data_IF_370120374914
#
_entry.id   IF_370120374914
#
_cell.length_a   1.000
_cell.length_b   1.000
_cell.length_c   1.000
_cell.angle_alpha   90.00
_cell.angle_beta   90.00
_cell.angle_gamma   90.00
#
_symmetry.space_group_name_H-M   'P 1'
#
loop_
_entity.id
_entity.type
_entity.pdbx_description
1 polymer ?
#
# COMPACT_ATOMS: atom_id res chain seq x y z
N UNK A 1 -41.92 -40.49 7.19
CA UNK A 1 -41.18 -40.52 5.29
C UNK A 1 -40.26 -39.86 5.57
N UNK A 2 -38.99 -39.77 6.38
CA UNK A 2 -38.15 -38.28 6.04
C UNK A 2 -37.86 -37.60 4.37
N UNK A 3 -38.54 -36.41 4.45
CA UNK A 3 -38.32 -35.84 3.51
C UNK A 3 -36.75 -35.52 3.18
N UNK A 4 -36.09 -36.10 2.60
CA UNK A 4 -34.38 -36.27 2.64
C UNK A 4 -34.07 -34.82 1.24
N UNK A 5 -34.29 -33.29 1.65
CA UNK A 5 -33.73 -32.67 0.14
C UNK A 5 -32.33 -33.13 -0.40
N UNK A 6 -32.44 -34.34 -1.68
CA UNK A 6 -31.35 -34.66 -2.19
C UNK A 6 -30.48 -33.75 -2.67
N UNK A 7 -31.41 -32.68 -3.19
CA UNK A 7 -30.82 -31.58 -3.81
C UNK A 7 -29.70 -30.68 -2.93
N UNK A 8 -30.51 -30.47 -1.44
CA UNK A 8 -29.38 -29.58 -0.66
C UNK A 8 -27.98 -30.90 -0.67
N UNK A 9 -28.48 -32.25 -0.33
CA UNK A 9 -27.48 -33.02 0.13
C UNK A 9 -26.26 -32.82 -0.93
N UNK A 10 -26.92 -33.11 -1.70
CA UNK A 10 -25.52 -33.01 -3.50
C UNK A 10 -25.03 -31.68 -2.76
N UNK A 11 -25.62 -30.74 -3.09
CA UNK A 11 -24.54 -29.28 -2.97
C UNK A 11 -24.05 -29.27 -1.67
N UNK A 12 -24.23 -29.52 -0.64
CA UNK A 12 -23.33 -29.95 0.71
C UNK A 12 -22.11 -30.91 0.39
N UNK A 13 -23.06 -32.35 -0.13
CA UNK A 13 -21.70 -33.04 -0.60
C UNK A 13 -20.38 -32.73 -1.51
N UNK A 14 -20.84 -31.77 -2.57
CA UNK A 14 -20.19 -31.09 -3.52
C UNK A 14 -18.79 -30.02 -3.04
N UNK A 15 -19.28 -29.81 -1.80
CA UNK A 15 -18.58 -29.01 -0.80
C UNK A 15 -17.23 -29.76 -0.42
N UNK A 16 -17.53 -31.08 -0.57
CA UNK A 16 -16.73 -31.62 0.81
C UNK A 16 -15.78 -32.32 -0.34
N UNK A 17 -14.38 -32.33 -0.73
CA UNK A 17 -14.00 -33.25 -1.54
C UNK A 17 -13.09 -34.44 -0.62
N UNK A 18 -13.94 -35.66 -1.32
CA UNK A 18 -13.85 -37.09 -0.51
C UNK A 18 -12.53 -37.55 -1.14
N UNK A 19 -11.62 -37.08 -1.70
CA UNK A 19 -10.11 -37.42 -2.15
C UNK A 19 -9.48 -36.41 -1.70
N UNK A 20 -8.64 -36.34 -0.93
CA UNK A 20 -7.53 -35.28 -1.26
C UNK A 20 -6.35 -35.91 -1.72
N UNK A 21 -5.63 -35.43 -2.81
CA UNK A 21 -4.28 -35.72 -3.36
C UNK A 21 -3.12 -35.65 -2.62
N UNK A 22 -2.47 -36.40 -2.42
CA UNK A 22 -1.30 -36.52 -1.65
C UNK A 22 -0.02 -36.99 -2.32
N UNK A 23 0.94 -36.16 -1.89
CA UNK A 23 2.36 -37.09 -2.64
C UNK A 23 3.79 -37.01 -1.23
N UNK A 24 4.65 -36.76 -1.81
CA UNK A 24 5.85 -36.97 -1.38
C UNK A 24 6.23 -35.87 -1.30
N UNK A 25 7.05 -35.02 -0.18
CA UNK A 25 8.60 -34.14 -0.26
C UNK A 25 10.16 -34.93 -0.87
N UNK A 26 10.45 -34.70 -2.31
CA UNK A 26 11.47 -35.39 -2.87
C UNK A 26 12.99 -34.40 -2.16
N UNK A 27 12.62 -33.16 -2.33
CA UNK A 27 13.91 -32.62 -1.94
C UNK A 27 13.72 -30.78 -1.53
N UNK A 28 14.65 -30.66 -1.21
CA UNK A 28 14.84 -29.00 -0.73
C UNK A 28 15.94 -28.52 -1.18
N UNK A 29 15.66 -27.16 -2.03
CA UNK A 29 17.08 -26.12 -2.19
C UNK A 29 16.59 -24.83 -1.97
N UNK A 30 17.82 -24.06 -0.91
CA UNK A 30 16.66 -22.57 -0.58
C UNK A 30 15.44 -22.64 0.36
N UNK A 31 14.57 -21.59 -0.77
CA UNK A 31 13.31 -21.23 -0.16
C UNK A 31 12.58 -22.35 -0.94
N UNK A 32 12.63 -23.00 -2.68
CA UNK A 32 12.28 -24.17 -2.92
C UNK A 32 12.05 -25.68 -2.58
N UNK A 33 10.83 -25.97 -2.23
CA UNK A 33 10.89 -28.12 -1.88
C UNK A 33 10.30 -28.13 -3.06
N UNK A 34 10.53 -29.55 -3.50
CA UNK A 34 9.85 -30.50 -5.03
C UNK A 34 9.38 -31.48 -4.55
N UNK A 35 8.53 -31.49 -4.67
CA UNK A 35 7.46 -32.41 -4.29
C UNK A 35 6.91 -33.32 -5.42
N UNK A 36 6.48 -34.51 -5.11
CA UNK A 36 5.09 -35.30 -6.26
C UNK A 36 3.77 -35.14 -6.32
N UNK A 37 3.50 -34.07 -6.40
CA UNK A 37 2.06 -33.49 -6.33
C UNK A 37 1.39 -33.05 -7.35
N UNK A 38 0.68 -33.54 -7.93
CA UNK A 38 -0.87 -32.99 -9.16
C UNK A 38 -1.25 -31.94 -8.33
N UNK A 39 -0.88 -31.22 -8.85
CA UNK A 39 -1.58 -29.78 -8.11
C UNK A 39 -1.40 -28.46 -9.12
N UNK A 40 -2.06 -27.36 -9.28
CA UNK A 40 -1.98 -26.11 -10.39
C UNK A 40 -1.46 -25.23 -10.00
N UNK A 41 -0.70 -24.09 -10.56
CA UNK A 41 0.38 -23.29 -10.05
C UNK A 41 -0.58 -22.48 -9.01
N UNK A 42 -0.31 -22.38 -8.11
CA UNK A 42 -1.11 -20.97 -7.05
C UNK A 42 -2.42 -22.05 -6.36
N UNK A 43 -2.20 -23.46 -6.56
CA UNK A 43 -2.83 -24.32 -5.55
C UNK A 43 -1.94 -24.26 -3.75
N UNK A 44 -2.74 -24.19 -2.63
CA UNK A 44 -1.62 -24.27 -1.46
C UNK A 44 -1.98 -26.23 -1.41
N UNK A 45 -1.07 -26.39 -0.49
CA UNK A 45 -0.40 -27.63 0.05
C UNK A 45 -0.01 -27.64 1.29
N UNK A 46 -0.24 -28.69 2.36
CA UNK A 46 0.05 -28.80 3.38
C UNK A 46 1.12 -29.97 3.67
N UNK A 47 2.16 -29.64 4.28
CA UNK A 47 3.99 -30.60 4.46
C UNK A 47 3.18 -30.64 5.97
N UNK A 48 3.31 -32.30 6.18
CA UNK A 48 2.92 -32.73 7.41
C UNK A 48 4.12 -32.95 8.59
N UNK A 49 4.67 -32.20 9.09
CA UNK A 49 5.25 -32.34 9.83
C UNK A 49 5.87 -33.28 10.91
N UNK A 50 6.70 -34.22 11.71
CA UNK A 50 6.51 -35.32 12.69
C UNK A 50 6.09 -35.20 13.62
N UNK A 51 5.67 -33.70 14.32
CA UNK A 51 5.31 -33.22 15.26
C UNK A 51 3.65 -33.19 15.13
N UNK A 52 3.15 -33.69 14.72
CA UNK A 52 1.87 -32.74 13.62
C UNK A 52 1.29 -32.08 13.17
N UNK A 53 2.21 -30.88 13.34
CA UNK A 53 2.03 -29.74 12.76
C UNK A 53 1.72 -29.25 11.08
N UNK A 54 1.35 -28.83 10.74
CA UNK A 54 1.47 -28.58 9.24
C UNK A 54 1.92 -27.31 8.54
N UNK A 55 3.00 -27.16 8.00
CA UNK A 55 3.20 -25.90 7.37
C UNK A 55 3.09 -25.96 5.95
N UNK A 56 2.19 -24.89 5.72
CA UNK A 56 1.37 -24.52 4.81
C UNK A 56 2.14 -23.90 3.44
N UNK A 57 2.20 -24.46 2.36
CA UNK A 57 3.06 -23.82 1.34
C UNK A 57 2.16 -23.83 -0.26
N UNK A 58 2.68 -22.88 -1.11
CA UNK A 58 2.19 -22.52 -2.58
C UNK A 58 2.49 -23.61 -3.26
N UNK A 59 1.74 -24.32 -4.23
CA UNK A 59 2.71 -24.33 -5.63
C UNK A 59 3.18 -22.93 -6.87
N UNK A 60 4.31 -22.85 -7.01
CA UNK A 60 4.73 -21.94 -7.44
C UNK A 60 5.02 -22.44 -9.16
N UNK A 61 5.71 -23.46 -9.45
CA UNK A 61 5.81 -23.98 -10.78
C UNK A 61 6.26 -25.43 -10.74
N UNK A 62 6.22 -26.36 -11.87
CA UNK A 62 7.11 -26.67 -11.88
C UNK A 62 8.07 -27.61 -13.03
N UNK A 63 8.86 -28.54 -13.06
CA UNK A 63 10.31 -28.75 -13.45
C UNK A 63 10.02 -30.21 -13.90
N UNK A 64 10.25 -30.90 -14.80
CA UNK A 64 10.48 -32.49 -15.13
C UNK A 64 9.48 -33.52 -14.20
N UNK A 65 7.90 -32.70 -14.16
CA UNK A 65 6.76 -33.50 -13.74
C UNK A 65 6.81 -33.40 -12.39
N UNK A 66 7.77 -32.44 -11.29
CA UNK A 66 8.06 -32.72 -10.19
C UNK A 66 7.32 -31.39 -9.79
N UNK A 67 5.81 -30.58 -8.82
CA UNK A 67 5.78 -29.89 -8.20
C UNK A 67 6.87 -28.87 -7.61
N UNK A 68 7.10 -27.69 -7.66
CA UNK A 68 8.21 -26.42 -6.61
C UNK A 68 7.02 -25.98 -5.63
N UNK A 69 7.49 -26.11 -4.55
CA UNK A 69 6.26 -25.01 -3.59
C UNK A 69 6.74 -24.33 -3.28
N UNK A 70 6.49 -23.33 -2.30
CA UNK A 70 7.43 -22.21 -1.47
C UNK A 70 6.45 -22.44 -0.16
N UNK A 71 6.58 -22.46 0.88
CA UNK A 71 6.22 -22.47 2.13
C UNK A 71 5.99 -21.09 2.76
N UNK A 72 5.04 -20.94 3.31
CA UNK A 72 4.53 -19.16 4.17
C UNK A 72 5.29 -18.92 5.41
N UNK A 73 5.75 -20.08 5.31
CA UNK A 73 6.63 -19.84 6.92
C UNK A 73 8.18 -20.63 6.52
N UNK A 74 9.13 -20.28 8.15
CA UNK A 74 10.76 -21.06 7.28
C UNK A 74 10.49 -22.66 7.56
N UNK A 75 10.98 -23.42 6.58
CA UNK A 75 11.22 -24.61 6.73
C UNK A 75 11.98 -25.42 7.46
N UNK A 76 11.72 -24.99 8.85
CA UNK A 76 12.69 -25.77 9.79
C UNK A 76 12.16 -27.39 9.79
N UNK A 77 13.15 -28.23 10.14
CA UNK A 77 13.23 -29.78 10.44
C UNK A 77 12.18 -30.65 9.16
N UNK A 78 12.31 -29.92 8.02
CA UNK A 78 11.98 -30.50 6.75
C UNK A 78 12.61 -31.36 6.04
N UNK A 79 12.25 -32.60 5.78
CA UNK A 79 13.01 -33.46 4.98
C UNK A 79 12.55 -34.26 3.61
N UNK A 80 13.43 -35.09 3.34
CA UNK A 80 12.75 -35.93 2.01
C UNK A 80 12.27 -37.10 2.91
N UNK A 81 10.97 -37.28 1.92
CA UNK A 81 9.55 -38.15 2.10
C UNK A 81 8.64 -38.01 3.29
N UNK A 82 8.60 -36.45 3.45
CA UNK A 82 7.85 -36.04 4.37
C UNK A 82 6.26 -36.20 3.11
N UNK A 83 4.91 -36.45 3.76
CA UNK A 83 4.11 -36.43 3.03
C UNK A 83 3.61 -34.72 3.21
N UNK A 84 3.36 -34.24 1.69
CA UNK A 84 2.07 -33.08 0.84
C UNK A 84 1.13 -33.39 0.49
N UNK A 85 0.13 -32.74 0.84
CA UNK A 85 -1.00 -32.62 0.59
C UNK A 85 -1.98 -31.93 0.51
N UNK A 86 -2.09 -32.03 -0.92
CA UNK A 86 -3.24 -30.63 -2.10
C UNK A 86 -3.86 -30.57 -0.64
N UNK A 87 -4.47 -29.12 -0.97
CA UNK A 87 -5.73 -28.56 -0.23
C UNK A 87 -6.85 -28.18 -1.11
N UNK A 88 -7.12 -28.64 -1.99
CA UNK A 88 -8.02 -28.55 -3.24
C UNK A 88 -8.39 -26.87 -3.73
N UNK A 89 -7.64 -25.86 -3.34
CA UNK A 89 -7.76 -24.80 -3.41
C UNK A 89 -6.70 -23.55 -3.85
N UNK A 90 -6.11 -22.69 -4.10
CA UNK A 90 -5.48 -21.64 -4.16
C UNK A 90 -5.88 -20.44 -2.23
N UNK A 91 -4.90 -19.62 -2.69
CA UNK A 91 -5.12 -18.55 -1.34
C UNK A 91 -6.62 -17.85 -1.19
N UNK A 92 -7.31 -18.46 0.19
CA UNK A 92 -8.09 -17.50 0.65
C UNK A 92 -7.93 -16.78 1.11
N UNK A 93 -8.94 -15.74 1.60
CA UNK A 93 -8.73 -14.54 2.35
C UNK A 93 -10.18 -14.41 3.10
N UNK A 94 -9.83 -14.49 4.42
CA UNK A 94 -11.65 -13.45 5.19
C UNK A 94 -11.62 -12.22 4.69
N UNK A 95 -13.16 -12.25 4.20
CA UNK A 95 -13.40 -11.04 3.88
C UNK A 95 -14.88 -10.81 4.76
N UNK A 96 -15.38 -9.25 4.96
CA UNK A 96 -16.36 -9.00 5.90
C UNK A 96 -16.42 -7.48 6.87
N UNK A 97 -17.27 -7.24 7.54
CA UNK A 97 -17.46 -6.29 8.77
C UNK A 97 -16.77 -6.79 9.73
N UNK A 98 -16.37 -8.11 10.35
CA UNK A 98 -15.76 -8.63 10.74
C UNK A 98 -14.63 -8.40 11.31
N UNK A 99 -13.92 -7.98 10.00
CA UNK A 99 -12.44 -7.43 10.31
C UNK A 99 -12.11 -6.29 10.57
N UNK A 100 -13.36 -5.31 10.96
CA UNK A 100 -12.50 -3.83 11.48
C UNK A 100 -12.56 -3.99 12.39
N UNK A 101 -11.29 -3.41 12.61
CA UNK A 101 -11.06 -3.14 14.43
C UNK A 101 -10.04 -4.35 14.45
N UNK A 102 -9.57 -5.63 13.70
CA UNK A 102 -9.20 -6.34 13.63
C UNK A 102 -7.85 -6.12 12.93
N UNK A 103 -6.39 -6.93 13.24
CA UNK A 103 -5.01 -7.27 13.40
C UNK A 103 -4.89 -8.65 12.54
N UNK A 104 -4.64 -8.72 10.90
CA UNK A 104 -4.47 -10.49 10.96
C UNK A 104 -3.09 -10.51 10.12
N UNK A 105 -2.44 -11.71 9.73
CA UNK A 105 -1.04 -11.91 9.39
C UNK A 105 -1.36 -11.82 7.50
N UNK A 106 -0.08 -12.16 6.83
CA UNK A 106 -0.14 -12.09 5.22
C UNK A 106 -1.72 -13.47 5.04
N UNK A 107 -2.00 -14.21 5.81
CA UNK A 107 -3.01 -15.69 5.38
C UNK A 107 -4.54 -14.91 6.19
N UNK A 108 -4.42 -14.17 6.65
CA UNK A 108 -5.94 -13.59 7.48
C UNK A 108 -6.04 -14.05 8.87
N UNK A 109 -4.98 -14.76 8.71
CA UNK A 109 -5.03 -15.21 10.68
C UNK A 109 -5.50 -14.52 11.70
N UNK A 110 -6.05 -14.24 12.69
CA UNK A 110 -6.22 -13.12 14.04
C UNK A 110 -4.39 -12.96 14.05
N UNK A 111 -4.21 -11.96 14.80
CA UNK A 111 -2.59 -11.56 15.24
C UNK A 111 -3.09 -11.13 16.37
N UNK A 112 -4.35 -9.75 16.67
CA UNK A 112 -4.71 -9.14 17.83
C UNK A 112 -4.80 -9.99 19.03
N UNK A 113 -5.47 -11.07 19.64
CA UNK A 113 -5.85 -12.13 20.57
C UNK A 113 -6.89 -11.56 20.60
N UNK A 114 -7.79 -11.52 19.91
CA UNK A 114 -9.34 -11.11 19.88
C UNK A 114 -10.01 -12.11 19.61
N UNK A 115 -9.16 -13.36 19.13
CA UNK A 115 -10.53 -14.37 18.90
C UNK A 115 -10.36 -14.80 17.26
N UNK A 116 -11.29 -15.50 16.98
CA UNK A 116 -11.94 -16.28 15.99
C UNK A 116 -12.35 -14.92 14.88
N UNK A 117 -12.51 -14.83 13.98
CA UNK A 117 -12.84 -13.86 12.77
C UNK A 117 -14.45 -14.32 13.02
N UNK A 118 -15.29 -13.04 13.13
CA UNK A 118 -16.39 -13.36 13.19
C UNK A 118 -17.32 -12.81 11.85
N UNK A 119 -18.80 -13.12 11.28
CA UNK A 119 -19.13 -12.17 10.28
C UNK A 119 -17.91 -12.04 9.37
N UNK A 120 -16.97 -13.00 8.81
CA UNK A 120 -16.01 -13.13 7.67
C UNK A 120 -16.60 -14.18 7.13
N UNK A 121 -16.72 -14.07 5.67
CA UNK A 121 -16.77 -15.07 4.41
C UNK A 121 -15.50 -15.13 3.84
N UNK A 122 -15.11 -16.59 3.18
CA UNK A 122 -13.99 -16.90 2.48
C UNK A 122 -14.02 -16.54 1.10
N UNK A 123 -13.26 -15.89 0.70
CA UNK A 123 -12.85 -15.47 -0.81
C UNK A 123 -11.31 -15.80 -1.77
N UNK A 124 -11.15 -16.25 -2.61
CA UNK A 124 -9.87 -16.53 -3.36
C UNK A 124 -9.00 -15.45 -3.71
N UNK A 125 -8.04 -15.18 -3.12
CA UNK A 125 -7.54 -14.64 -3.42
C UNK A 125 -6.77 -13.79 -5.19
N UNK A 126 -7.43 -12.92 -5.66
CA UNK A 126 -7.46 -12.94 -6.79
C UNK A 126 -6.36 -11.82 -7.43
N UNK A 127 -5.49 -12.18 -8.32
CA UNK A 127 -4.58 -11.68 -9.53
C UNK A 127 -5.38 -10.87 -10.01
N UNK A 128 -6.09 -10.55 -10.42
CA UNK A 128 -6.83 -10.22 -11.51
C UNK A 128 -7.52 -8.72 -11.68
N UNK A 129 -6.79 -8.12 -12.21
CA UNK A 129 -7.47 -6.38 -12.47
C UNK A 129 -9.17 -5.77 -12.76
N UNK A 130 -9.62 -4.84 -12.45
CA UNK A 130 -11.10 -4.81 -12.98
C UNK A 130 -10.85 -4.74 -14.49
N UNK A 131 -11.77 -4.45 -15.23
CA UNK A 131 -11.70 -4.52 -16.69
C UNK A 131 -11.12 -3.08 -17.07
N UNK A 132 -10.46 -2.11 -17.96
CA UNK A 132 -10.45 -0.75 -18.23
C UNK A 132 -11.64 -0.32 -18.41
N UNK A 133 -12.82 -0.45 -19.35
CA UNK A 133 -13.02 0.11 -19.77
C UNK A 133 -14.39 0.17 -18.61
N UNK A 134 -14.72 -0.41 -17.57
CA UNK A 134 -15.94 -0.34 -16.46
C UNK A 134 -15.42 0.09 -15.62
N UNK A 135 -14.08 0.92 -15.05
CA UNK A 135 -13.78 1.85 -14.31
C UNK A 135 -14.26 3.06 -14.38
N UNK A 136 -14.69 3.78 -13.48
CA UNK A 136 -15.47 5.19 -13.35
C UNK A 136 -13.97 5.93 -13.27
N UNK A 137 -14.24 7.66 -14.02
CA UNK A 137 -13.63 8.05 -13.44
C UNK A 137 -13.35 8.95 -12.54
N UNK A 138 -12.33 9.08 -12.23
CA UNK A 138 -11.64 10.31 -11.06
C UNK A 138 -12.10 11.69 -11.10
N UNK A 139 -12.98 12.08 -10.26
CA UNK A 139 -13.75 13.11 -10.39
C UNK A 139 -14.51 14.06 -9.35
N UNK A 140 -14.20 13.33 -8.30
CA UNK A 140 -13.64 13.63 -6.39
C UNK A 140 -13.46 14.63 -6.52
N UNK A 141 -12.54 15.03 -5.06
CA UNK A 141 -11.16 14.99 -4.09
C UNK A 141 -12.03 14.05 -3.43
N UNK A 142 -10.44 13.25 -2.88
CA UNK A 142 -10.06 12.61 -1.62
C UNK A 142 -9.60 13.57 -0.41
N UNK A 143 -10.43 13.89 0.48
CA UNK A 143 -10.10 14.63 1.71
C UNK A 143 -9.07 13.93 2.26
N UNK A 144 -7.96 14.23 2.76
CA UNK A 144 -6.75 13.42 3.62
C UNK A 144 -6.84 14.34 5.42
N UNK A 145 -7.54 15.57 5.28
CA UNK A 145 -6.96 16.34 6.27
C UNK A 145 -6.01 16.95 6.74
N UNK A 146 -5.32 16.72 5.77
CA UNK A 146 -3.98 17.94 5.82
C UNK A 146 -3.98 18.60 4.47
N UNK A 147 -3.11 19.91 5.22
CA UNK A 147 -3.54 20.93 4.12
C UNK A 147 -2.79 21.02 2.93
N UNK A 148 -1.48 20.49 3.24
CA UNK A 148 -0.76 20.56 2.21
C UNK A 148 -0.75 19.37 0.75
N UNK A 149 -1.97 18.48 1.12
CA UNK A 149 -2.35 17.31 0.53
C UNK A 149 -3.39 18.01 -0.57
N UNK A 150 -4.62 18.21 0.49
CA UNK A 150 -5.94 18.93 -0.05
C UNK A 150 -5.68 20.23 -0.80
N UNK A 151 -4.60 21.11 -0.12
CA UNK A 151 -4.71 21.98 -1.51
C UNK A 151 -3.67 22.42 -2.41
N UNK A 152 -2.67 21.50 -1.91
CA UNK A 152 -2.16 21.80 -3.03
C UNK A 152 -1.98 20.71 -3.88
N UNK A 153 -1.85 19.24 -3.75
CA UNK A 153 -1.73 18.23 -4.20
C UNK A 153 -2.77 17.30 -3.91
N UNK A 154 -3.61 18.08 -4.41
CA UNK A 154 -5.50 17.65 -4.02
C UNK A 154 -5.36 16.42 -5.03
N UNK A 155 -5.81 15.05 -3.78
CA UNK A 155 -6.04 13.53 -4.25
C UNK A 155 -7.49 13.62 -5.11
N UNK A 156 -7.96 12.51 -6.39
CA UNK A 156 -8.97 12.22 -6.27
C UNK A 156 -9.62 10.51 -5.73
N UNK A 157 -10.90 10.58 -5.37
CA UNK A 157 -11.24 9.35 -5.00
C UNK A 157 -10.99 8.27 -6.09
N UNK A 158 -10.47 7.22 -5.90
CA UNK A 158 -9.88 5.82 -6.50
C UNK A 158 -8.59 6.25 -7.28
N UNK A 159 -7.76 7.64 -6.95
CA UNK A 159 -6.20 7.67 -7.19
C UNK A 159 -4.97 6.77 -6.74
N UNK A 160 -4.17 6.81 -7.32
CA UNK A 160 -3.26 5.51 -6.70
C UNK A 160 -1.46 6.68 -6.04
N UNK A 161 -1.20 6.76 -5.09
CA UNK A 161 -0.47 8.00 -5.09
C UNK A 161 0.75 7.03 -4.29
N UNK A 162 2.11 7.61 -4.66
CA UNK A 162 2.95 7.23 -4.13
C UNK A 162 3.59 8.02 -3.27
N UNK A 163 3.86 7.94 -1.88
CA UNK A 163 4.78 8.42 -1.03
C UNK A 163 6.32 8.01 -1.35
N UNK A 164 6.76 8.44 -1.43
CA UNK A 164 8.46 8.46 -1.55
C UNK A 164 9.60 9.08 -0.52
N UNK A 165 9.74 7.87 0.29
CA UNK A 165 10.53 8.50 1.70
C UNK A 165 11.94 7.84 2.00
N UNK A 166 12.60 8.17 2.33
CA UNK A 166 14.06 7.94 3.01
C UNK A 166 13.61 7.28 4.58
N UNK A 167 14.53 6.82 5.34
CA UNK A 167 14.32 6.86 6.29
C UNK A 167 13.99 7.90 7.43
N UNK A 168 13.02 8.00 8.87
CA UNK A 168 13.07 8.87 10.00
C UNK A 168 12.14 11.03 8.95
N UNK A 169 11.87 10.49 8.22
CA UNK A 169 11.29 11.76 7.67
C UNK A 169 9.85 11.90 8.04
N UNK A 170 9.48 10.87 8.91
CA UNK A 170 7.99 11.62 9.35
C UNK A 170 6.58 10.40 8.46
N UNK A 171 7.18 9.46 7.40
CA UNK A 171 6.40 8.69 6.81
C UNK A 171 5.14 8.17 7.43
N UNK A 172 5.58 7.53 9.03
CA UNK A 172 4.56 6.39 9.43
C UNK A 172 3.28 7.79 10.38
N UNK A 173 4.05 8.78 10.48
CA UNK A 173 3.39 9.95 11.13
C UNK A 173 1.91 10.24 9.76
N UNK A 174 2.81 10.59 8.99
CA UNK A 174 1.53 10.90 7.60
C UNK A 174 0.76 10.23 7.55
N UNK A 175 1.16 8.84 6.82
CA UNK A 175 0.57 7.91 6.95
C UNK A 175 -1.24 7.65 8.06
N UNK A 176 -0.40 7.15 9.18
CA UNK A 176 -1.44 7.92 10.54
C UNK A 176 -2.65 8.67 10.35
N UNK A 177 -1.88 9.86 10.38
CA UNK A 177 -2.45 11.26 9.59
C UNK A 177 -3.87 11.18 8.72
N UNK A 178 -3.41 10.83 7.76
CA UNK A 178 -4.17 10.39 6.43
C UNK A 178 -4.90 9.24 7.29
N UNK A 179 -5.19 8.17 7.72
CA UNK A 179 -5.72 7.30 7.76
C UNK A 179 -6.90 7.74 8.81
N UNK A 180 -6.64 8.41 9.80
CA UNK A 180 -7.69 9.47 10.87
C UNK A 180 -8.44 10.24 10.29
N UNK A 181 -7.59 10.88 9.33
CA UNK A 181 -8.56 12.08 8.66
C UNK A 181 -9.31 11.69 7.59
N UNK A 182 -9.06 11.03 6.90
CA UNK A 182 -9.35 10.62 5.17
C UNK A 182 -11.22 10.65 5.50
N UNK A 183 -11.42 11.10 4.57
CA UNK A 183 -13.44 11.04 4.17
C UNK A 183 -13.58 9.32 3.78
N UNK A 184 -12.67 8.34 3.44
CA UNK A 184 -12.88 7.16 3.30
C UNK A 184 -14.01 6.41 4.12
N UNK A 185 -14.74 5.29 3.78
CA UNK A 185 -15.69 4.85 4.77
C UNK A 185 -14.81 3.35 5.47
N UNK A 186 -13.96 3.21 4.63
CA UNK A 186 -13.19 2.10 5.77
C UNK A 186 -11.51 2.21 5.24
N UNK A 187 -10.72 1.81 6.20
CA UNK A 187 -9.18 1.92 5.71
C UNK A 187 -9.13 0.43 5.60
N UNK A 188 -8.26 0.25 5.05
CA UNK A 188 -7.66 -1.50 4.82
C UNK A 188 -5.51 -0.95 4.49
N UNK A 189 -5.16 -1.51 5.33
CA UNK A 189 -3.54 -1.05 5.62
C UNK A 189 -2.79 -2.42 5.37
N UNK A 190 -1.94 -2.33 4.31
CA UNK A 190 -0.66 -3.70 4.09
C UNK A 190 0.58 -3.86 5.11
N UNK A 191 1.04 -3.90 6.00
CA UNK A 191 2.39 -3.50 6.86
C UNK A 191 3.49 -4.62 6.39
N UNK A 192 3.84 -4.73 5.32
CA UNK A 192 4.80 -5.33 4.55
C UNK A 192 6.35 -5.23 4.36
N UNK A 193 6.97 -6.06 5.13
CA UNK A 193 8.34 -6.40 5.60
C UNK A 193 8.91 -5.54 6.62
N UNK A 194 7.88 -4.90 7.48
CA UNK A 194 8.44 -3.36 8.40
C UNK A 194 8.90 -4.46 10.08
N UNK A 195 9.53 -3.59 10.14
CA UNK A 195 10.35 -4.43 11.47
C UNK A 195 8.80 -4.57 12.85
N UNK A 196 8.41 -6.04 13.75
CA UNK A 196 7.79 -5.83 14.31
C UNK A 196 7.76 -4.76 15.35
N UNK A 197 8.58 -4.22 15.89
CA UNK A 197 8.76 -3.12 17.09
C UNK A 197 7.73 -1.70 16.08
N UNK A 198 8.23 -1.76 15.06
CA UNK A 198 7.92 -0.56 14.30
C UNK A 198 5.65 -0.79 13.72
N UNK A 199 5.69 -2.18 13.46
CA UNK A 199 4.06 -2.54 13.39
C UNK A 199 3.38 -2.01 14.67
N UNK A 200 3.94 -2.62 16.01
CA UNK A 200 3.48 -1.57 17.13
C UNK A 200 2.98 -0.35 17.65
N UNK A 201 4.28 -0.11 17.38
CA UNK A 201 4.01 1.67 17.14
C UNK A 201 3.19 2.75 16.13
N UNK A 202 3.17 1.71 15.30
CA UNK A 202 2.32 2.41 14.37
C UNK A 202 0.86 2.02 14.91
N UNK A 203 0.15 1.15 15.09
CA UNK A 203 -1.22 0.79 15.62
C UNK A 203 -1.47 1.56 17.28
N UNK A 204 -0.27 1.69 17.75
CA UNK A 204 -0.52 2.60 19.30
C UNK A 204 -0.19 4.07 18.86
N UNK A 205 0.76 4.31 18.12
CA UNK A 205 1.04 6.04 17.90
C UNK A 205 0.38 6.54 17.22
N UNK A 206 0.72 6.28 15.93
CA UNK A 206 -0.20 6.53 14.67
C UNK A 206 -1.19 6.73 14.44
N UNK A 207 -2.17 5.27 14.03
CA UNK A 207 -3.08 4.64 13.63
C UNK A 207 -3.91 5.03 14.87
N UNK A 208 -3.32 4.59 16.40
CA UNK A 208 -4.72 4.53 17.32
C UNK A 208 -5.76 4.36 17.69
N UNK A 209 -6.68 3.77 19.05
CA UNK A 209 -8.03 3.38 18.97
C UNK A 209 -8.95 3.60 18.11
N UNK A 210 -8.94 5.33 17.53
CA UNK A 210 -9.74 5.53 16.61
C UNK A 210 -9.71 5.28 15.27
N UNK A 211 -8.71 5.33 14.76
CA UNK A 211 -8.49 4.81 13.56
C UNK A 211 -8.08 3.54 13.58
N UNK A 212 -8.12 2.42 14.07
CA UNK A 212 -8.14 1.11 14.21
C UNK A 212 -9.43 0.28 14.20
N UNK A 213 -10.04 1.58 14.15
CA UNK A 213 -11.87 0.49 14.74
C UNK A 213 -12.40 1.08 13.62
N UNK A 214 -11.97 1.92 12.23
CA UNK A 214 -12.14 1.83 10.87
C UNK A 214 -11.17 1.38 10.25
N UNK A 215 -10.87 0.74 10.03
CA UNK A 215 -9.33 -0.25 9.85
C UNK A 215 -9.32 -1.53 9.91
N UNK A 216 -9.15 -2.28 8.67
CA UNK A 216 -8.23 -3.58 8.74
C UNK A 216 -7.11 -3.39 8.24
N UNK A 217 -5.99 -4.26 9.77
CA UNK A 217 -4.54 -4.26 9.24
C UNK A 217 -3.84 -5.89 9.05
N UNK A 218 -3.60 -5.92 7.77
CA UNK A 218 -2.64 -6.87 7.36
C UNK A 218 -1.49 -6.62 7.75
N UNK A 219 -0.86 -7.78 8.11
CA UNK A 219 0.77 -7.44 8.90
C UNK A 219 1.56 -8.83 8.45
N UNK A 220 2.56 -8.41 7.55
CA UNK A 220 3.79 -9.62 7.23
C UNK A 220 5.27 -8.48 7.82
N UNK A 221 5.76 -8.59 8.48
CA UNK A 221 7.10 -8.46 8.98
C UNK A 221 8.03 -8.45 8.55
N UNK A 222 9.07 -8.62 8.42
CA UNK A 222 10.18 -8.31 7.76
C UNK A 222 11.15 -10.00 7.92
N UNK A 223 10.77 -10.61 9.00
CA UNK A 223 11.61 -11.95 9.48
C UNK A 223 10.66 -13.08 8.64
N UNK A 224 9.49 -12.40 8.39
CA UNK A 224 8.73 -13.97 7.80
C UNK A 224 8.91 -13.83 6.86
N UNK A 225 9.27 -15.33 6.51
CA UNK A 225 9.28 -15.98 5.22
C UNK A 225 8.83 -14.85 3.57
N UNK A 226 9.43 -15.02 2.57
CA UNK A 226 9.12 -14.06 1.58
C UNK A 226 7.92 -14.48 0.90
N UNK A 227 7.22 -15.29 0.85
CA UNK A 227 5.66 -15.72 0.53
C UNK A 227 4.89 -15.23 0.96
N UNK A 228 5.15 -14.85 2.14
CA UNK A 228 4.30 -14.63 3.61
C UNK A 228 3.93 -13.17 3.05
N UNK A 229 4.91 -12.67 2.76
CA UNK A 229 5.30 -11.06 2.71
C UNK A 229 4.59 -10.68 1.02
N UNK A 230 4.73 -11.72 0.19
CA UNK A 230 4.48 -11.22 -1.00
C UNK A 230 3.05 -11.54 -0.84
N UNK A 231 2.55 -12.42 -0.48
CA UNK A 231 0.80 -12.68 0.06
C UNK A 231 0.22 -11.66 0.81
N UNK A 232 0.49 -11.41 1.67
CA UNK A 232 0.29 -10.19 2.29
C UNK A 232 -0.64 -8.73 1.81
N UNK A 233 -0.06 -8.48 0.38
CA UNK A 233 -0.51 -7.22 -0.39
C UNK A 233 -1.42 -8.35 -0.62
N UNK A 234 -1.73 -8.92 -1.26
CA UNK A 234 -2.72 -9.90 -2.32
C UNK A 234 -3.86 -9.47 -1.18
N UNK A 235 -3.82 -9.86 -0.26
CA UNK A 235 -4.61 -10.90 0.95
C UNK A 235 -5.67 -9.51 0.89
N UNK A 236 -4.76 -8.49 1.45
CA UNK A 236 -5.30 -7.25 2.01
C UNK A 236 -6.27 -6.37 1.05
N UNK A 237 -5.57 -6.51 -0.29
CA UNK A 237 -6.19 -5.84 -1.82
C UNK A 237 -7.45 -6.56 -1.72
N UNK A 238 -7.88 -8.34 -1.58
CA UNK A 238 -8.92 -9.27 -1.59
C UNK A 238 -9.86 -8.30 -0.38
N UNK A 239 -9.25 -8.02 0.40
CA UNK A 239 -10.25 -7.31 1.66
C UNK A 239 -10.87 -5.90 1.17
N UNK A 240 -10.33 -5.08 0.61
CA UNK A 240 -10.46 -3.55 0.10
C UNK A 240 -11.17 -4.10 -0.97
N UNK A 241 -11.39 -4.89 -1.69
CA UNK A 241 -12.19 -5.07 -3.14
C UNK A 241 -13.14 -5.43 -2.74
N UNK A 242 -13.54 -6.63 -1.54
CA UNK A 242 -14.93 -6.64 -1.36
C UNK A 242 -15.38 -5.48 -0.48
N UNK A 243 -14.81 -4.91 0.12
CA UNK A 243 -15.52 -3.69 0.73
C UNK A 243 -15.97 -2.41 -0.90
N UNK A 244 -15.08 -2.47 -1.57
CA UNK A 244 -15.09 -1.55 -2.86
C UNK A 244 -16.47 -2.15 -3.45
N UNK A 245 -16.67 -3.88 -3.97
CA UNK A 245 -17.71 -4.59 -4.26
C UNK A 245 -19.41 -4.21 -3.84
N UNK A 246 -19.01 -3.50 -2.59
CA UNK A 246 -20.16 -3.15 -1.99
C UNK A 246 -20.65 -1.43 -1.64
N UNK A 247 -20.18 -0.91 -2.90
CA UNK A 247 -19.85 0.32 -2.86
C UNK A 247 -19.15 1.05 -2.27
N UNK A 248 -18.55 0.61 -1.19
CA UNK A 248 -17.81 1.64 0.12
C UNK A 248 -16.62 2.16 -0.89
N UNK A 249 -16.37 3.49 -0.61
CA UNK A 249 -15.16 4.32 -1.02
C UNK A 249 -13.80 3.73 0.29
N UNK A 250 -12.64 2.84 -0.42
CA UNK A 250 -11.97 2.44 0.57
C UNK A 250 -10.75 3.16 0.51
N UNK A 251 -10.28 3.66 1.43
CA UNK A 251 -8.32 3.92 1.61
C UNK A 251 -7.71 2.68 1.71
N UNK A 252 -6.80 2.09 0.72
CA UNK A 252 -6.00 1.16 1.13
C UNK A 252 -4.64 1.75 0.82
N UNK A 253 -3.43 1.74 2.17
CA UNK A 253 -2.29 1.75 2.34
C UNK A 253 -1.50 0.52 2.33
N UNK A 254 -0.24 0.36 1.30
CA UNK A 254 0.75 -0.32 1.36
C UNK A 254 2.04 0.08 1.89
N UNK A 255 2.70 -0.02 3.11
CA UNK A 255 3.85 0.05 3.40
C UNK A 255 4.67 -1.13 3.71
N UNK A 256 5.50 -1.32 2.57
CA UNK A 256 5.93 -0.51 1.54
C UNK A 256 5.76 -1.21 0.15
N UNK A 257 5.92 -0.65 -0.85
CA UNK A 257 6.00 -1.43 -2.53
C UNK A 257 7.66 -2.18 -2.14
N UNK A 258 8.50 -1.21 -2.13
CA UNK A 258 10.18 -1.39 -1.82
C UNK A 258 9.99 -2.90 -1.24
N UNK A 259 9.37 -3.19 -0.56
CA UNK A 259 9.10 -4.72 0.49
C UNK A 259 8.85 -5.61 0.12
N UNK A 260 7.47 -5.28 -0.39
CA UNK A 260 6.59 -6.45 -1.87
C UNK A 260 8.07 -6.76 -2.51
N UNK A 261 8.36 -5.55 -3.29
CA UNK A 261 9.51 -6.09 -4.55
C UNK A 261 10.32 -6.77 -3.67
N UNK A 262 11.85 -6.53 -2.82
CA UNK A 262 12.22 -7.45 -2.09
C UNK A 262 12.08 -8.33 -1.91
N UNK A 263 10.66 -9.54 -1.39
CA UNK A 263 10.19 -10.46 -1.15
C UNK A 263 10.39 -11.34 -2.57
N UNK A 264 9.32 -10.67 -3.29
CA UNK A 264 9.31 -11.22 -4.72
C UNK A 264 10.72 -11.71 -5.21
N UNK A 265 11.43 -10.50 -5.45
CA UNK A 265 12.94 -11.19 -5.79
C UNK A 265 13.76 -12.12 -4.84
N UNK A 266 13.46 -12.08 -3.59
CA UNK A 266 13.84 -13.66 -3.06
C UNK A 266 13.13 -14.47 -4.19
N UNK A 267 11.97 -14.58 -4.23
CA UNK A 267 11.13 -15.91 -4.66
C UNK A 267 11.60 -16.05 -5.95
N UNK A 268 11.72 -14.61 -6.93
CA UNK A 268 12.26 -14.84 -8.16
C UNK A 268 13.51 -15.61 -8.17
N UNK A 269 14.29 -15.29 -7.56
CA UNK A 269 15.85 -15.62 -8.08
C UNK A 269 15.96 -17.24 -7.12
N UNK A 270 15.04 -17.52 -6.09
CA UNK A 270 14.93 -18.97 -5.94
C UNK A 270 14.44 -19.58 -6.90
N UNK A 271 13.33 -19.06 -8.02
CA UNK A 271 13.03 -19.89 -9.17
C UNK A 271 13.84 -19.71 -10.30
N UNK A 272 14.84 -19.09 -10.02
CA UNK A 272 16.16 -19.21 -11.08
C UNK A 272 15.77 -17.86 -12.17
N UNK A 273 14.83 -17.28 -11.69
CA UNK A 273 14.71 -16.16 -12.89
C UNK A 273 16.21 -15.35 -12.69
N UNK A 274 16.37 -15.21 -13.96
CA UNK A 274 17.92 -14.21 -14.19
C UNK A 274 17.75 -12.87 -13.72
N UNK A 275 18.76 -12.32 -12.92
CA UNK A 275 18.38 -10.94 -12.46
C UNK A 275 18.83 -9.79 -13.27
N UNK A 276 18.38 -8.92 -13.05
CA UNK A 276 18.28 -7.74 -14.02
C UNK A 276 18.93 -6.73 -13.08
N UNK A 277 18.59 -5.25 -13.53
CA UNK A 277 19.02 -4.12 -12.99
C UNK A 277 18.99 -3.82 -11.14
N UNK A 278 19.96 -3.70 -10.35
CA UNK A 278 20.09 -3.98 -9.08
C UNK A 278 20.12 -5.35 -8.32
N UNK A 279 19.77 -6.09 -9.18
CA UNK A 279 19.53 -7.92 -8.94
C UNK A 279 17.79 -7.73 -8.64
N UNK A 280 17.28 -7.20 -9.23
CA UNK A 280 15.29 -7.36 -9.58
C UNK A 280 15.36 -8.40 -10.55
N UNK A 281 14.41 -9.00 -10.50
CA UNK A 281 13.84 -9.95 -11.24
C UNK A 281 12.83 -9.23 -12.43
N UNK A 282 12.72 -10.21 -13.19
CA UNK A 282 11.29 -9.66 -14.11
C UNK A 282 9.93 -9.75 -13.91
N UNK A 283 10.01 -10.77 -12.99
CA UNK A 283 8.62 -11.18 -11.94
C UNK A 283 8.07 -10.29 -10.93
N UNK A 284 9.26 -9.26 -10.12
CA UNK A 284 9.21 -7.89 -9.50
C UNK A 284 8.51 -6.89 -10.06
N UNK A 285 8.67 -6.44 -11.47
CA UNK A 285 7.84 -5.39 -11.80
C UNK A 285 6.92 -5.51 -12.30
N UNK A 286 6.06 -6.70 -13.17
CA UNK A 286 5.08 -7.21 -12.80
C UNK A 286 3.81 -7.52 -11.54
N UNK A 287 4.54 -8.25 -10.49
CA UNK A 287 3.82 -8.07 -9.38
C UNK A 287 3.78 -6.61 -9.21
N UNK A 288 4.77 -6.04 -9.13
CA UNK A 288 4.30 -4.13 -8.79
C UNK A 288 3.11 -3.39 -9.54
N UNK A 289 3.06 -3.25 -11.28
CA UNK A 289 2.28 -3.06 -11.74
C UNK A 289 0.62 -3.96 -11.34
N UNK A 290 0.29 -5.28 -11.52
CA UNK A 290 -0.44 -5.80 -10.82
C UNK A 290 -1.04 -5.10 -9.53
N UNK A 291 -0.37 -4.67 -8.51
CA UNK A 291 -0.75 -4.30 -7.28
C UNK A 291 -0.96 -3.10 -7.55
N UNK A 292 -0.66 -2.32 -8.13
CA UNK A 292 -1.34 -0.98 -8.24
C UNK A 292 -2.36 -0.88 -9.48
N UNK A 293 -2.75 -1.64 -10.49
CA UNK A 293 -3.43 -2.09 -11.19
C UNK A 293 -4.70 -2.44 -10.56
N UNK A 294 -4.87 -3.21 -9.52
CA UNK A 294 -5.68 -3.82 -8.56
C UNK A 294 -6.95 -2.66 -7.75
N UNK A 295 -6.22 -1.57 -7.61
CA UNK A 295 -6.81 -0.16 -7.02
C UNK A 295 -7.61 0.50 -8.18
N UNK A 296 -8.76 1.85 -7.40
CA UNK A 296 -8.70 2.25 -8.28
C UNK A 296 -10.18 2.52 -8.47
N UNK A 297 -11.38 2.88 -9.05
CA UNK A 297 -12.43 3.13 -9.23
C UNK A 297 -12.80 1.74 -9.74
N UNK A 298 -13.90 1.49 -9.68
CA UNK A 298 -14.88 0.03 -10.33
C UNK A 298 -15.95 0.91 -10.81
N UNK A 299 -16.79 0.29 -10.91
CA UNK A 299 -18.56 0.62 -11.63
C UNK A 299 -19.05 1.14 -10.63
N UNK A 300 -18.87 0.55 -9.09
CA UNK A 300 -19.67 1.13 -7.93
C UNK A 300 -17.79 1.06 -6.97
N UNK A 301 -18.32 1.55 -6.43
CA UNK A 301 -17.29 1.88 -5.12
C UNK A 301 -16.13 2.02 -5.69
N UNK A 302 -15.07 2.51 -4.98
CA UNK A 302 -13.71 3.26 -4.99
C UNK A 302 -12.81 2.49 -3.82
N UNK A 303 -11.35 2.30 -4.51
CA UNK A 303 -10.01 2.30 -3.92
C UNK A 303 -9.35 3.52 -3.72
N UNK A 304 -8.87 4.48 -2.96
CA UNK A 304 -7.75 5.21 -3.06
C UNK A 304 -6.68 4.57 -2.32
N UNK A 305 -5.48 4.31 -3.61
CA UNK A 305 -4.24 3.83 -2.79
C UNK A 305 -3.57 5.00 -2.62
N UNK A 306 -2.74 4.60 -1.11
CA UNK A 306 -1.24 5.31 -0.55
C UNK A 306 -0.46 4.25 -1.09
N UNK A 307 0.35 4.32 -1.63
CA UNK A 307 1.99 3.43 -1.74
C UNK A 307 2.88 3.61 -1.61
N UNK A 308 3.97 3.16 0.26
CA UNK A 308 4.77 3.90 0.04
C UNK A 308 6.37 3.05 -0.88
N UNK A 309 7.13 3.91 -1.03
CA UNK A 309 8.30 3.21 -1.74
C UNK A 309 9.45 4.39 -1.01
N UNK A 310 10.10 3.31 -0.23
CA UNK A 310 11.34 3.69 0.18
C UNK A 310 12.95 3.89 -0.66
N UNK A 311 13.28 5.09 -0.15
CA UNK A 311 14.01 5.89 -1.22
C UNK A 311 15.66 5.53 -0.27
N UNK A 312 16.40 4.96 -0.71
CA UNK A 312 17.80 4.64 0.04
C UNK A 312 18.54 5.87 -0.74
N UNK A 313 19.25 7.28 0.14
CA UNK A 313 19.61 8.09 0.39
C UNK A 313 18.99 9.07 -0.77
N UNK A 314 18.01 9.05 -0.82
CA UNK A 314 16.50 10.52 -1.74
C UNK A 314 17.07 9.95 -3.13
N UNK A 315 17.75 8.87 -3.65
CA UNK A 315 18.00 8.67 -5.14
C UNK A 315 16.24 8.30 -5.49
N UNK A 316 15.42 8.96 -6.09
CA UNK A 316 14.69 8.42 -7.23
C UNK A 316 14.28 8.20 -8.34
N UNK A 317 16.34 7.75 -8.67
CA UNK A 317 16.38 7.01 -9.53
C UNK A 317 16.53 5.32 -9.66
N UNK A 318 16.34 5.00 -8.44
CA UNK A 318 16.16 3.55 -8.03
C UNK A 318 15.27 3.16 -8.62
N UNK A 319 15.70 1.70 -9.66
CA UNK A 319 14.46 0.79 -10.36
C UNK A 319 13.11 0.87 -9.58
N UNK A 320 13.03 0.50 -8.77
CA UNK A 320 11.83 0.26 -7.99
C UNK A 320 11.11 1.71 -7.84
N UNK A 321 11.83 2.94 -7.18
CA UNK A 321 11.20 3.86 -7.59
C UNK A 321 10.93 4.59 -8.58
N UNK A 322 11.96 4.73 -10.10
CA UNK A 322 11.76 4.85 -11.11
C UNK A 322 10.25 4.44 -11.56
N UNK A 323 10.69 2.89 -11.66
CA UNK A 323 9.29 2.04 -12.09
C UNK A 323 7.94 2.23 -11.40
N UNK A 324 7.51 2.81 -10.02
CA UNK A 324 6.53 2.80 -9.48
C UNK A 324 5.98 4.47 -9.91
N UNK A 325 6.77 5.26 -9.98
CA UNK A 325 6.42 6.26 -10.34
C UNK A 325 5.94 6.42 -11.61
N UNK A 326 6.05 5.46 -12.42
CA UNK A 326 5.68 5.46 -14.17
C UNK A 326 4.61 4.51 -13.96
N UNK A 327 3.95 3.74 -12.88
CA UNK A 327 2.79 3.29 -12.82
C UNK A 327 1.64 4.30 -12.28
N UNK A 328 1.98 4.96 -11.51
CA UNK A 328 1.19 5.96 -10.29
C UNK A 328 0.14 6.90 -10.66
N UNK A 329 -0.54 7.51 -10.46
CA UNK A 329 -1.59 8.50 -11.08
C UNK A 329 -1.19 10.09 -10.59
N UNK A 330 0.30 10.03 -9.67
CA UNK A 330 0.83 10.71 -8.72
C UNK A 330 2.05 10.34 -7.31
N UNK A 331 2.62 11.27 -6.97
CA UNK A 331 3.59 11.16 -6.12
C UNK A 331 3.85 11.95 -5.31
N UNK A 332 4.38 11.70 -3.89
CA UNK A 332 4.78 12.87 -2.89
C UNK A 332 6.15 12.55 -2.19
N UNK A 333 7.08 13.24 -2.78
CA UNK A 333 8.20 12.81 -1.54
C UNK A 333 8.08 13.77 -0.25
N UNK A 334 8.96 12.87 0.55
CA UNK A 334 9.35 13.10 1.71
C UNK A 334 10.67 14.15 1.61
N UNK A 335 10.58 14.91 1.99
CA UNK A 335 12.16 15.45 2.30
C UNK A 335 12.86 15.77 3.60
N UNK A 336 14.26 14.95 3.55
CA UNK A 336 15.04 15.10 5.05
C UNK A 336 15.42 16.68 5.22
N UNK A 337 15.83 17.44 4.72
CA UNK A 337 16.31 18.70 4.84
C UNK A 337 14.92 19.31 5.28
N UNK A 338 13.49 19.47 4.84
CA UNK A 338 13.05 19.89 5.96
C UNK A 338 12.51 19.13 6.88
N UNK A 339 12.24 17.82 6.94
CA UNK A 339 12.25 17.14 8.68
C UNK A 339 13.41 17.70 9.53
N UNK A 340 14.36 17.93 8.82
CA UNK A 340 15.89 18.18 9.70
C UNK A 340 15.63 19.61 10.04
N UNK A 341 14.52 20.39 9.44
CA UNK A 341 13.81 22.13 9.81
C UNK A 341 12.99 21.72 10.79
N UNK A 342 12.69 20.91 11.09
CA UNK A 342 11.31 20.78 11.95
C UNK A 342 9.90 21.03 11.23
N UNK A 343 10.21 20.93 10.05
CA UNK A 343 8.93 21.09 8.67
C UNK A 343 8.06 20.24 8.89
N UNK A 344 6.71 19.99 9.39
CA UNK A 344 5.88 18.35 9.05
C UNK A 344 5.02 18.90 8.41
N UNK A 345 4.05 18.06 7.60
CA UNK A 345 4.66 17.25 7.51
C UNK A 345 5.83 17.56 6.29
N UNK A 346 6.81 17.06 5.80
CA UNK A 346 8.03 17.41 5.57
C UNK A 346 8.00 17.18 3.83
N UNK A 347 6.89 17.37 2.82
CA UNK A 347 6.56 17.25 1.97
C UNK A 347 7.34 18.42 1.02
N UNK A 348 8.02 17.61 0.12
CA UNK A 348 8.55 18.71 -1.05
C UNK A 348 7.60 19.14 -2.17
N UNK A 349 6.82 20.12 -2.10
CA UNK A 349 6.14 20.50 -3.43
C UNK A 349 6.84 20.61 -4.79
N UNK A 350 7.91 20.88 -4.68
CA UNK A 350 8.78 21.15 -6.03
C UNK A 350 9.16 19.52 -6.36
N UNK A 351 8.93 18.50 -6.09
CA UNK A 351 9.32 17.03 -6.28
C UNK A 351 8.11 16.31 -6.19
N UNK A 352 6.81 17.13 -5.93
CA UNK A 352 5.56 16.37 -5.60
C UNK A 352 4.43 16.63 -6.98
N UNK A 353 3.80 15.43 -7.43
CA UNK A 353 2.68 15.71 -8.54
C UNK A 353 1.90 15.26 -7.98
N UNK A 354 0.53 15.46 -8.16
CA UNK A 354 -0.90 15.09 -8.53
C UNK A 354 -1.25 15.07 -9.56
N UNK A 355 -1.43 13.70 -10.54
CA UNK A 355 -2.01 14.03 -12.13
C UNK A 355 -2.86 14.40 -12.30
N UNK A 356 -4.11 14.36 -11.29
CA UNK A 356 -5.49 14.44 -11.43
C UNK A 356 -6.21 15.71 -10.50
N UNK A 357 -5.05 16.17 -10.32
CA UNK A 357 -5.27 17.56 -9.42
C UNK A 357 -6.48 18.50 -10.27
N UNK A 358 -5.73 18.66 -11.21
CA UNK A 358 -7.17 19.24 -12.85
C UNK A 358 -8.35 19.11 -12.75
N UNK A 359 -8.47 17.46 -12.64
CA UNK A 359 -9.72 16.98 -12.52
C UNK A 359 -10.65 17.35 -11.80
N UNK A 360 -10.08 17.47 -10.52
CA UNK A 360 -11.04 17.42 -9.18
C UNK A 360 -11.05 18.54 -8.80
N UNK A 361 -10.08 20.06 -8.95
CA UNK A 361 -10.30 21.15 -8.44
C UNK A 361 -11.23 22.01 -9.61
N UNK A 362 -11.80 22.86 -9.19
CA UNK A 362 -11.81 23.99 -9.69
C UNK A 362 -10.61 25.00 -10.62
N UNK A 363 -11.12 26.22 -11.33
CA UNK A 363 -10.27 26.84 -11.70
C UNK A 363 -9.73 27.89 -10.79
N UNK A 364 -10.16 28.54 -9.89
CA UNK A 364 -9.82 29.25 -8.64
C UNK A 364 -9.09 28.74 -7.56
N UNK A 365 -9.83 27.21 -7.59
CA UNK A 365 -8.24 26.56 -6.50
C UNK A 365 -7.16 26.50 -7.62
N UNK A 366 -6.96 25.90 -8.57
CA UNK A 366 -5.57 25.83 -9.43
C UNK A 366 -4.96 26.73 -9.55
N UNK A 367 -5.61 28.03 -9.76
CA UNK A 367 -4.99 29.43 -10.11
C UNK A 367 -4.18 29.64 -8.60
N UNK A 368 -4.62 29.56 -7.35
CA UNK A 368 -4.82 29.83 -6.12
C UNK A 368 -2.75 28.77 -5.85
N UNK A 369 -3.25 27.43 -6.09
CA UNK A 369 -2.68 26.10 -5.63
C UNK A 369 -0.67 26.74 -6.75
N UNK A 370 -1.57 27.39 -7.94
CA UNK A 370 -0.21 27.72 -8.66
C UNK A 370 0.66 28.94 -8.25
N UNK A 371 -0.41 30.17 -8.13
CA UNK A 371 0.18 31.29 -7.33
C UNK A 371 1.40 30.88 -5.73
N UNK A 372 0.68 29.73 -4.83
CA UNK A 372 1.57 29.50 -4.03
C UNK A 372 2.98 28.75 -4.01
N UNK A 373 2.86 27.91 -5.14
CA UNK A 373 3.92 27.37 -6.03
C UNK A 373 4.81 28.40 -6.12
N UNK A 374 4.38 29.46 -7.29
CA UNK A 374 5.66 30.61 -7.60
C UNK A 374 6.34 31.00 -6.83
N UNK A 375 5.67 31.47 -5.65
CA UNK A 375 5.91 32.07 -4.03
C UNK A 375 7.36 31.40 -3.18
N UNK A 376 6.70 29.90 -3.61
CA UNK A 376 8.24 29.06 -3.05
C UNK A 376 9.35 29.06 -4.23
N UNK A 377 8.95 29.01 -5.67
CA UNK A 377 10.01 29.04 -5.97
C UNK A 377 10.58 30.42 -6.03
N UNK A 378 9.95 30.55 -6.43
CA UNK A 378 10.66 32.59 -6.07
C UNK A 378 11.47 32.52 -5.25
N UNK A 379 11.23 32.21 -4.04
CA UNK A 379 11.69 32.04 -2.87
C UNK A 379 13.10 30.96 -2.98
N UNK A 380 12.96 30.14 -3.17
CA UNK A 380 14.20 29.05 -3.29
C UNK A 380 14.88 29.27 -4.30
N UNK A 381 15.09 29.74 -5.33
CA UNK A 381 15.32 30.95 -6.26
C UNK A 381 16.61 31.91 -6.03
N UNK A 382 16.19 32.61 -4.65
CA UNK A 382 17.14 33.63 -4.24
C UNK A 382 17.62 33.52 -2.83
N UNK A 383 17.11 31.75 -2.28
CA UNK A 383 17.21 31.42 -0.96
C UNK A 383 18.91 31.48 -0.41
N UNK A 384 19.66 31.40 -1.13
CA UNK A 384 21.29 31.22 -0.77
C UNK A 384 21.42 32.42 -0.90
N UNK A 385 21.19 33.26 -1.51
CA UNK A 385 21.54 35.02 -1.87
C UNK A 385 20.83 35.73 -0.47
N UNK A 386 19.75 34.93 0.07
CA UNK A 386 18.83 36.07 1.36
C UNK A 386 19.91 35.63 2.39
N UNK A 387 20.31 34.41 2.75
CA UNK A 387 20.88 33.51 3.64
C UNK A 387 22.13 33.86 3.83
N UNK A 388 23.18 33.93 2.82
CA UNK A 388 24.13 34.57 2.74
C UNK A 388 23.92 36.45 3.20
N UNK A 389 22.95 37.04 3.22
CA UNK A 389 22.67 38.37 3.04
C UNK A 389 22.90 38.94 1.67
N UNK A 390 22.90 38.74 0.40
CA UNK A 390 24.14 39.26 -0.27
C UNK A 390 22.83 40.20 -1.28
N UNK A 391 21.40 39.31 -0.87
CA UNK A 391 20.43 39.98 -1.42
C UNK A 391 20.41 41.71 -1.25
N UNK A 392 20.30 42.05 -2.20
CA UNK A 392 19.56 43.94 -1.64
C UNK A 392 17.86 44.00 -2.09
N UNK A 393 17.44 44.15 -0.68
CA UNK A 393 15.48 44.34 -1.26
C UNK A 393 15.76 45.96 -2.05
N UNK A 394 14.39 45.49 -2.62
CA UNK A 394 13.95 46.27 -3.65
C UNK A 394 15.14 46.03 -5.20
N UNK A 395 15.77 45.35 -5.40
CA UNK A 395 16.52 44.89 -6.32
C UNK A 395 15.22 43.71 -7.40
N UNK A 396 14.60 42.87 -6.94
CA UNK A 396 13.24 42.30 -7.28
C UNK A 396 12.22 42.40 -6.65
N UNK A 397 10.90 43.06 -7.26
CA UNK A 397 9.75 43.06 -6.86
C UNK A 397 8.97 41.80 -6.55
N UNK A 398 9.42 40.66 -7.41
CA UNK A 398 9.16 39.64 -6.63
C UNK A 398 9.37 38.84 -5.69
N UNK A 399 10.98 38.89 -5.71
CA UNK A 399 11.53 37.97 -4.53
C UNK A 399 11.74 38.88 -3.29
N UNK A 400 11.18 39.92 -2.89
CA UNK A 400 10.57 41.42 -1.86
C UNK A 400 9.40 40.66 -1.70
N UNK A 401 8.72 40.94 -2.27
CA UNK A 401 7.21 39.38 -2.03
C UNK A 401 7.04 38.78 -1.49
N UNK A 402 8.18 37.90 -1.88
CA UNK A 402 7.77 36.31 -1.86
C UNK A 402 8.59 36.11 -0.71
N UNK A 403 9.80 36.87 0.04
CA UNK A 403 10.06 36.92 1.10
C UNK A 403 8.90 37.51 2.29
N UNK A 404 8.01 38.38 1.59
CA UNK A 404 6.85 39.12 3.03
C UNK A 404 6.02 37.55 3.12
N UNK A 405 5.50 37.00 1.95
CA UNK A 405 5.11 36.20 1.78
C UNK A 405 5.15 34.39 2.85
N UNK A 406 6.63 34.28 3.21
CA UNK A 406 6.87 33.08 3.14
C UNK A 406 6.47 32.66 4.90
N UNK A 407 6.30 33.80 5.81
CA UNK A 407 6.11 33.51 6.82
C UNK A 407 4.55 32.82 7.16
N UNK A 408 3.67 33.84 5.87
CA UNK A 408 2.20 32.30 6.00
C UNK A 408 2.57 31.50 5.08
N UNK A 409 2.88 31.39 4.01
CA UNK A 409 2.93 29.90 3.38
C UNK A 409 3.51 28.86 4.31
N UNK A 410 4.80 29.28 5.04
CA UNK A 410 5.43 28.25 5.80
C UNK A 410 4.34 27.41 7.05
N UNK A 411 3.65 28.62 7.47
CA UNK A 411 2.52 28.46 8.26
C UNK A 411 1.23 27.70 8.16
N UNK A 412 0.81 27.77 6.84
CA UNK A 412 0.15 27.40 5.95
C UNK A 412 0.42 25.46 5.88
N UNK A 413 1.39 25.67 5.28
CA UNK A 413 2.24 24.17 5.09
C UNK A 413 2.59 23.56 5.97
N UNK A 414 2.48 24.29 7.66
CA UNK A 414 2.86 23.64 8.64
C UNK A 414 1.68 22.74 9.53
N UNK A 415 1.71 21.61 10.18
CA UNK A 415 0.33 20.78 10.61
C UNK A 415 0.97 19.89 11.66
N UNK A 416 0.41 20.12 13.03
CA UNK A 416 0.48 19.60 13.79
C UNK A 416 0.22 18.30 14.25
N UNK A 417 0.80 17.06 14.22
CA UNK A 417 -0.30 15.66 14.82
C UNK A 417 -1.14 16.14 15.05
N UNK A 418 -2.38 15.12 15.13
CA UNK A 418 -3.67 15.45 15.78
C UNK A 418 -4.86 16.85 14.65
N UNK A 419 -3.98 17.42 14.11
CA UNK A 419 -4.43 18.59 13.54
C UNK A 419 -5.14 18.28 12.19
N UNK A 420 -6.45 18.38 12.50
CA UNK A 420 -7.21 18.46 11.02
C UNK A 420 -7.99 19.50 10.48
N UNK A 421 -7.49 19.57 9.13
CA UNK A 421 -8.49 21.17 8.12
C UNK A 421 -9.47 20.40 7.56
N UNK A 422 -10.92 20.61 7.55
CA UNK A 422 -11.62 21.57 6.50
C UNK A 422 -11.27 21.46 5.00
N UNK A 423 -11.88 21.13 3.96
CA UNK A 423 -10.99 20.85 2.46
C UNK A 423 -11.28 22.74 2.67
N UNK A 424 -12.92 22.74 2.52
CA UNK A 424 -12.97 23.92 2.73
C UNK A 424 -12.30 25.19 2.95
N UNK A 425 -11.73 25.02 4.17
CA UNK A 425 -11.04 26.10 5.00
C UNK A 425 -9.45 25.97 4.26
N UNK A 426 -8.85 24.81 4.32
CA UNK A 426 -7.16 24.66 3.53
C UNK A 426 -7.35 25.56 2.32
N UNK A 427 -8.79 25.40 1.14
CA UNK A 427 -8.54 26.79 0.19
C UNK A 427 -8.68 27.67 0.33
N UNK A 428 -9.89 28.07 1.42
CA UNK A 428 -10.11 29.39 1.55
C UNK A 428 -8.80 30.31 2.13
N UNK A 429 -7.88 29.15 3.12
CA UNK A 429 -6.56 30.02 3.41
C UNK A 429 -5.38 29.86 2.54
N UNK A 430 -5.37 29.01 1.44
CA UNK A 430 -4.16 28.81 0.46
C UNK A 430 -4.95 30.32 -0.05
N UNK A 431 -6.41 30.25 -0.79
CA UNK A 431 -6.62 31.58 -1.88
C UNK A 431 -6.45 32.95 -1.56
N UNK A 432 -6.67 33.17 -0.03
CA UNK A 432 -5.89 34.24 0.74
C UNK A 432 -4.77 35.08 0.65
N UNK A 433 -3.71 33.81 0.83
CA UNK A 433 -2.42 33.88 0.67
C UNK A 433 -2.35 34.02 -0.82
N UNK A 434 -2.82 33.33 -1.70
CA UNK A 434 -2.66 33.38 -3.14
C UNK A 434 -3.08 35.36 -3.61
N UNK A 435 -3.82 35.44 -2.79
CA UNK A 435 -4.08 37.04 -3.46
C UNK A 435 -3.58 37.96 -3.43
N UNK A 436 -2.74 37.70 -2.49
CA UNK A 436 -1.51 38.63 -1.92
C UNK A 436 -0.78 38.91 -2.87
N UNK A 437 -0.51 37.69 -3.89
CA UNK A 437 0.51 37.78 -4.43
C UNK A 437 0.28 38.24 -5.99
N UNK A 438 0.79 39.63 -6.89
CA UNK A 438 0.43 39.94 -7.27
C UNK A 438 0.24 39.79 -9.01
N UNK A 439 1.33 38.96 -8.96
CA UNK A 439 2.32 38.09 -10.15
C UNK A 439 1.47 37.15 -10.72
N UNK A 440 1.91 36.57 -12.18
CA UNK A 440 1.06 35.47 -12.36
C UNK A 440 -0.29 35.35 -13.27
#
# INVERSE_FOLDING_TARGET
>A
MLNLDLARLRREAARYELFRTSGVLRGATGLLLSCSLPAAIGDQCAIHKPDGELLLAEVIGFQNGVAHVVPYEHAEEVHSGMRVTHLGCGLIAPVGQGLLGRVVDGLGRPLDGGGPLRRCDLRPVRRGTPPPLTRARIRRPFVTGQRVLDALLTFGQGQRVGIFAGSGVGKSTLLGEIAKGSQADVNVLALVGERGREVRSFLEDCLGAEGLARSVVVVATCEQAPLMRARAAQVAITMADHFRAQGAHVLFMLDSLTRLAMAQRELGLALGEPPSSRGYTPSVFQVLANTVEQLGNAATGSITGILTVLVDGDDLDEPIADATRGLLDGHIVLDRRLAERGHYPAVSLARSISRVAREVTDAGHQLSARKLREILAVHSEAEDLIRIGAYARGSSPQVDRAIELMPSVLEFLRQNVGERTPFAQSCEKMASIASAWPFG
#
